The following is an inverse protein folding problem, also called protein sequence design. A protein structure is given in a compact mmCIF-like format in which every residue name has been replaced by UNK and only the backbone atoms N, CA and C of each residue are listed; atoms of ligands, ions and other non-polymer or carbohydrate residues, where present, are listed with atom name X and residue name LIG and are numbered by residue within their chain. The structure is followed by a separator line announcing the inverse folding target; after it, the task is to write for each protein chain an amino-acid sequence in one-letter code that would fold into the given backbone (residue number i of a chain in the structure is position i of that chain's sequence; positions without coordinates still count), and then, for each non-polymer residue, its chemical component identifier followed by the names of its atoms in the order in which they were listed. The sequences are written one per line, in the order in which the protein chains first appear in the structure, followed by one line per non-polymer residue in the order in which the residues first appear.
data_IF_536014364657
#
_entry.id   IF_536014364657
#
_cell.length_a   1.000
_cell.length_b   1.000
_cell.length_c   1.000
_cell.angle_alpha   90.00
_cell.angle_beta   90.00
_cell.angle_gamma   90.00
#
_symmetry.space_group_name_H-M   'P 1'
#
loop_
_entity.id
_entity.type
_entity.pdbx_description
1 polymer ?
#
# COMPACT_ATOMS: atom_id res chain seq x y z
N UNK A 1 -2.38 -16.39 -30.62
CA UNK A 1 -2.87 -17.55 -30.26
C UNK A 1 -2.05 -17.76 -28.81
N UNK A 2 -2.48 -17.92 -27.52
CA UNK A 2 -2.00 -17.86 -26.74
C UNK A 2 -1.44 -19.19 -25.95
N UNK A 3 -0.58 -19.44 -26.26
CA UNK A 3 -0.70 -21.15 -25.66
C UNK A 3 -0.84 -21.74 -24.71
N UNK A 4 -2.19 -21.98 -23.77
CA UNK A 4 -2.33 -22.31 -22.77
C UNK A 4 -1.07 -23.65 -22.27
N UNK A 5 -0.71 -22.18 -21.13
CA UNK A 5 0.75 -23.53 -20.41
C UNK A 5 -0.81 -24.55 -19.26
N UNK A 6 -0.38 -25.59 -18.73
CA UNK A 6 -0.81 -25.80 -17.86
C UNK A 6 -1.43 -25.25 -16.91
N UNK A 7 -2.77 -25.32 -16.14
CA UNK A 7 -3.49 -24.44 -15.40
C UNK A 7 -2.31 -24.11 -14.18
N UNK A 8 -1.46 -25.24 -13.31
CA UNK A 8 -0.56 -24.56 -12.81
C UNK A 8 0.25 -23.77 -13.13
N UNK A 9 1.05 -23.74 -14.35
CA UNK A 9 1.85 -22.84 -14.92
C UNK A 9 1.44 -21.79 -15.14
N UNK A 10 -0.17 -21.74 -15.57
CA UNK A 10 -0.96 -20.44 -15.38
C UNK A 10 -1.20 -19.63 -14.17
N UNK A 11 -1.35 -20.43 -13.19
CA UNK A 11 -1.15 -19.83 -11.87
C UNK A 11 -0.05 -19.46 -11.35
N UNK A 12 1.00 -19.85 -11.34
CA UNK A 12 2.06 -19.49 -11.29
C UNK A 12 2.85 -18.52 -11.69
N UNK A 13 2.54 -18.35 -13.16
CA UNK A 13 2.97 -16.88 -14.03
C UNK A 13 1.64 -15.81 -14.13
N UNK A 14 0.78 -16.44 -13.11
CA UNK A 14 -0.61 -15.10 -13.23
C UNK A 14 0.16 -13.78 -12.77
N UNK A 15 0.44 -12.73 -13.12
CA UNK A 15 0.83 -11.44 -12.43
C UNK A 15 -0.43 -11.57 -10.90
N UNK A 16 0.06 -10.84 -9.36
CA UNK A 16 -0.51 -11.32 -8.38
C UNK A 16 -1.59 -9.95 -8.88
N UNK A 17 -3.08 -10.76 -8.18
CA UNK A 17 -4.28 -8.93 -8.26
C UNK A 17 -3.65 -8.08 -7.49
N UNK A 18 -4.15 -6.75 -7.45
CA UNK A 18 -4.00 -5.88 -6.79
C UNK A 18 -4.32 -6.15 -5.21
N UNK A 19 -5.65 -7.16 -5.31
CA UNK A 19 -6.12 -7.87 -3.92
C UNK A 19 -4.94 -8.46 -3.35
N UNK A 20 -4.35 -9.37 -3.89
CA UNK A 20 -3.34 -10.36 -3.30
C UNK A 20 -2.52 -9.67 -3.03
N UNK A 21 -1.31 -9.00 -3.46
CA UNK A 21 -0.64 -8.13 -3.16
C UNK A 21 -0.99 -6.88 -1.82
N UNK A 22 -2.09 -6.45 -2.25
CA UNK A 22 -2.18 -5.80 -0.81
C UNK A 22 -3.05 -6.70 0.68
N UNK A 23 -2.81 -8.00 0.52
CA UNK A 23 -3.31 -8.95 1.40
C UNK A 23 -1.89 -9.29 2.19
N UNK A 24 -1.03 -9.20 1.23
CA UNK A 24 0.31 -9.97 1.32
C UNK A 24 1.19 -8.80 1.92
N UNK A 25 1.03 -7.76 1.63
CA UNK A 25 1.87 -6.47 2.45
C UNK A 25 1.39 -6.22 3.62
N UNK A 26 0.08 -6.37 3.85
CA UNK A 26 -0.65 -6.35 5.32
C UNK A 26 0.27 -7.91 6.19
N UNK A 27 0.08 -8.61 5.58
CA UNK A 27 0.61 -10.14 6.17
C UNK A 27 2.11 -9.61 6.55
N UNK A 28 2.95 -9.64 5.83
CA UNK A 28 4.00 -9.09 6.10
C UNK A 28 4.43 -7.76 7.00
N UNK A 29 3.69 -7.10 7.05
CA UNK A 29 3.78 -6.04 7.89
C UNK A 29 3.56 -6.11 9.37
N UNK A 30 1.88 -7.16 9.46
CA UNK A 30 2.16 -7.78 11.11
C UNK A 30 3.53 -8.48 11.39
N UNK A 31 4.33 -9.30 10.41
CA UNK A 31 4.94 -10.08 10.77
C UNK A 31 6.55 -9.29 11.00
N UNK A 32 6.40 -7.75 10.97
CA UNK A 32 7.47 -7.04 11.05
C UNK A 32 8.54 -6.51 9.70
N UNK A 33 7.93 -7.31 8.43
CA UNK A 33 8.45 -7.56 7.58
C UNK A 33 8.81 -5.79 6.65
N UNK A 34 8.58 -5.26 7.06
CA UNK A 34 8.03 -3.54 7.42
C UNK A 34 8.73 -3.42 5.28
N UNK A 35 10.03 -3.62 4.94
CA UNK A 35 10.40 -3.42 4.08
C UNK A 35 9.79 -3.93 2.51
N UNK A 36 9.39 -5.15 3.29
CA UNK A 36 8.54 -6.01 1.80
C UNK A 36 7.31 -5.79 1.78
N UNK A 37 6.43 -5.03 3.02
CA UNK A 37 5.50 -4.80 2.81
C UNK A 37 5.40 -3.86 2.23
N UNK A 38 5.82 -2.46 2.51
CA UNK A 38 6.06 -1.11 1.89
C UNK A 38 6.27 -1.54 -0.19
N UNK A 39 7.53 -2.53 0.34
CA UNK A 39 7.81 -2.48 -1.60
C UNK A 39 5.95 -3.52 -2.24
N UNK A 40 5.33 -4.01 -1.46
CA UNK A 40 3.97 -4.76 -1.93
C UNK A 40 3.19 -3.79 -1.65
N UNK A 41 2.80 -2.62 -1.20
CA UNK A 41 2.10 -1.34 -1.06
C UNK A 41 2.62 -0.46 -2.19
N UNK A 42 3.81 -0.55 -2.44
CA UNK A 42 4.16 0.55 -3.47
C UNK A 42 3.29 -0.25 -4.97
N UNK A 43 3.63 -1.12 -5.26
CA UNK A 43 2.94 -2.08 -6.73
C UNK A 43 1.29 -1.43 -6.41
N UNK A 44 0.86 -1.81 -5.36
CA UNK A 44 -0.52 -1.49 -5.23
C UNK A 44 -0.92 -0.02 -5.24
N UNK A 45 -0.07 0.86 -5.11
CA UNK A 45 -0.29 2.04 -5.46
C UNK A 45 -0.27 2.86 -7.17
N UNK A 46 0.68 1.60 -7.56
CA UNK A 46 0.64 2.01 -9.15
C UNK A 46 -0.37 0.98 -9.97
N UNK A 47 -1.04 0.08 -9.53
CA UNK A 47 -2.17 -0.43 -9.66
C UNK A 47 -3.47 0.72 -9.71
N UNK A 48 -4.30 -0.73 -10.76
CA UNK A 48 -5.86 0.34 -11.22
C UNK A 48 -6.50 -0.32 -9.88
N UNK A 49 -6.93 0.07 -9.17
CA UNK A 49 -8.22 -0.45 -8.20
C UNK A 49 -8.21 -0.09 -6.85
N UNK A 50 -9.41 -0.77 -6.17
CA UNK A 50 -9.71 -0.12 -5.06
C UNK A 50 -9.07 0.10 -3.62
N UNK A 51 -7.94 -0.23 -3.62
CA UNK A 51 -7.21 -0.66 -2.14
C UNK A 51 -5.76 0.57 -2.37
N UNK A 52 -5.46 1.27 -3.41
CA UNK A 52 -4.71 2.19 -3.33
C UNK A 52 -4.95 3.45 -2.25
N UNK A 53 -5.73 3.71 -2.13
CA UNK A 53 -6.29 4.52 -1.13
C UNK A 53 -5.37 4.23 0.04
N UNK A 54 -5.69 2.84 0.51
CA UNK A 54 -5.39 2.09 2.00
C UNK A 54 -3.98 1.76 1.81
N UNK A 55 -3.40 1.51 0.71
CA UNK A 55 -2.00 1.44 0.29
C UNK A 55 -1.43 2.39 0.41
N UNK A 56 -2.05 3.62 0.22
CA UNK A 56 -1.10 5.24 0.59
C UNK A 56 -0.54 5.45 1.83
N UNK A 57 -2.26 5.37 2.69
CA UNK A 57 -2.45 4.95 4.61
C UNK A 57 -1.15 4.25 4.68
N UNK A 58 -1.43 2.90 4.92
CA UNK A 58 -0.46 1.84 5.35
C UNK A 58 1.13 2.48 5.19
N UNK A 59 1.50 2.39 3.68
CA UNK A 59 3.00 2.73 3.64
C UNK A 59 3.41 4.07 3.93
N UNK A 60 2.10 5.22 4.29
CA UNK A 60 2.70 6.09 5.07
C UNK A 60 2.85 5.96 6.57
N UNK A 61 2.27 5.22 7.06
CA UNK A 61 2.49 4.51 8.48
C UNK A 61 3.46 4.25 8.62
N UNK A 62 4.32 3.05 7.88
CA UNK A 62 5.62 2.24 7.66
C UNK A 62 6.56 3.58 7.60
N UNK A 63 6.46 4.46 6.99
CA UNK A 63 7.61 5.91 6.55
C UNK A 63 7.55 6.26 8.02
N UNK A 64 6.51 6.34 8.18
CA UNK A 64 6.63 7.91 10.01
C UNK A 64 7.17 6.84 10.86
N UNK A 65 7.07 5.72 11.36
CA UNK A 65 7.21 4.69 11.96
C UNK A 65 8.81 4.72 11.61
N UNK A 66 9.64 4.69 10.56
CA UNK A 66 10.80 4.75 10.61
C UNK A 66 11.82 5.99 10.01
N UNK A 67 10.94 7.25 10.41
CA UNK A 67 11.55 8.52 10.56
C UNK A 67 11.14 9.59 9.10
N UNK A 68 10.75 8.64 8.55
CA UNK A 68 10.31 9.67 7.19
C UNK A 68 9.27 10.16 6.98
N UNK A 69 9.00 11.15 7.72
CA UNK A 69 8.01 11.87 8.41
C UNK A 69 7.15 12.64 7.15
N UNK A 70 7.84 13.29 6.61
CA UNK A 70 8.02 14.28 5.36
C UNK A 70 7.51 13.50 4.39
N UNK A 71 7.63 12.20 3.92
CA UNK A 71 6.87 11.75 2.81
C UNK A 71 5.66 10.60 3.17
N UNK A 72 5.99 10.39 4.51
CA UNK A 72 4.67 9.76 5.53
C UNK A 72 3.50 10.81 4.85
N UNK A 73 3.65 12.40 4.96
CA UNK A 73 2.50 13.49 5.09
C UNK A 73 2.40 13.54 3.15
N UNK A 74 3.76 13.27 2.12
CA UNK A 74 2.58 13.70 1.30
C UNK A 74 2.17 12.30 0.73
N UNK A 75 2.30 10.59 1.12
CA UNK A 75 1.37 9.85 1.18
C UNK A 75 0.21 10.04 1.39
N UNK A 76 0.12 10.28 2.57
CA UNK A 76 -1.40 11.02 3.39
C UNK A 76 -2.21 11.99 2.49
N UNK A 77 -0.87 13.00 1.80
CA UNK A 77 -1.76 14.21 1.08
C UNK A 77 -2.33 13.01 -0.38
N UNK A 78 -1.50 12.35 -0.67
CA UNK A 78 -2.30 11.75 -1.98
C UNK A 78 -3.42 11.12 -1.53
N UNK A 79 -3.66 10.68 -0.87
CA UNK A 79 -4.59 9.38 -0.40
C UNK A 79 -5.89 10.62 0.02
N UNK A 80 -5.64 11.44 0.74
CA UNK A 80 -7.17 12.78 1.15
C UNK A 80 -7.63 13.30 -0.74
N UNK A 81 -6.11 13.51 -1.73
CA UNK A 81 -6.73 13.78 -3.33
C UNK A 81 -7.67 13.04 -3.64
N UNK A 82 -7.60 11.70 -3.41
CA UNK A 82 -8.40 10.21 -4.12
C UNK A 82 -10.15 10.18 -3.01
N UNK A 83 -9.34 10.37 -1.78
CA UNK A 83 -10.61 10.50 -0.97
C UNK A 83 -10.88 10.92 -0.06
N UNK A 84 -10.86 12.59 -0.19
CA UNK A 84 -10.95 13.58 1.00
C UNK A 84 -12.33 13.18 2.09
N UNK A 85 -12.95 12.39 2.24
CA UNK A 85 -14.06 12.11 3.07
C UNK A 85 -13.20 11.18 4.39
N UNK A 86 -11.99 10.70 4.13
CA UNK A 86 -11.29 9.98 4.87
C UNK A 86 -10.70 10.24 6.07
N UNK A 87 -11.85 10.24 7.49
CA UNK A 87 -11.78 10.69 8.39
C UNK A 87 -10.06 9.78 9.23
N UNK A 88 -9.91 8.58 8.91
CA UNK A 88 -8.54 8.35 9.72
C UNK A 88 -7.66 8.48 8.68
N UNK A 89 -7.08 8.79 7.38
CA UNK A 89 -6.19 9.73 6.69
C UNK A 89 -5.73 10.94 7.40
N UNK A 90 -7.17 11.73 7.63
CA UNK A 90 -7.07 13.19 8.42
C UNK A 90 -6.62 12.96 9.71
N UNK A 91 -7.25 11.77 10.60
CA UNK A 91 -6.22 11.88 12.06
C UNK A 91 -4.97 11.57 11.50
N UNK A 92 -4.16 10.52 11.14
CA UNK A 92 -2.99 10.15 10.22
C UNK A 92 -2.37 11.09 10.40
N UNK A 93 -2.69 12.72 9.10
CA UNK A 93 -2.05 13.74 8.82
C UNK A 93 -1.90 14.76 10.07
N UNK A 94 -2.98 14.97 10.59
CA UNK A 94 -2.81 15.32 12.01
C UNK A 94 -1.83 15.33 13.14
N UNK A 95 -2.00 13.76 13.16
CA UNK A 95 -1.02 13.47 14.38
C UNK A 95 0.43 13.97 14.10
N UNK A 96 0.90 13.33 12.30
CA UNK A 96 2.33 13.30 11.86
C UNK A 96 2.75 14.77 12.02
N UNK A 97 2.12 15.77 11.33
CA UNK A 97 1.97 17.32 11.79
C UNK A 97 2.06 17.94 12.83
N UNK A 98 1.57 17.84 14.11
CA UNK A 98 1.65 18.21 15.62
C UNK A 98 3.11 17.49 16.41
N UNK A 99 3.66 16.44 15.66
CA UNK A 99 4.85 16.10 16.50
C UNK A 99 5.77 16.16 15.61
N UNK A 100 6.02 17.45 14.82
CA UNK A 100 7.06 18.33 14.10
C UNK A 100 7.56 19.32 14.91
#
# INVERSE_FOLDING_TARGET
MSKRLGRGLDLFLSEPSEEQLFRSAVELEENGEWLMAFHLYMMVINMSGPHKVKALNNAAAILAEHGFVDKAIEFLKEALSIDPSNEQIKENLKALKEER
#
